data_IF_013292195430
#
_entry.id   IF_013292195430
#
_cell.length_a   1.000
_cell.length_b   1.000
_cell.length_c   1.000
_cell.angle_alpha   90.00
_cell.angle_beta   90.00
_cell.angle_gamma   90.00
#
_symmetry.space_group_name_H-M   'P 1'
#
loop_
_entity.id
_entity.type
_entity.pdbx_description
1 polymer ?
#
# COMPACT_ATOMS: atom_id res chain seq x y z
N UNK A 1 4.89 -29.89 24.16
CA UNK A 1 5.88 -30.11 22.50
C UNK A 1 5.04 -28.67 21.81
N UNK A 2 5.54 -27.58 22.41
CA UNK A 2 5.01 -26.27 21.69
C UNK A 2 3.22 -26.10 22.30
N UNK A 3 3.09 -25.74 23.47
CA UNK A 3 2.07 -24.99 23.90
C UNK A 3 1.92 -23.21 23.75
N UNK A 4 1.63 -23.28 21.98
CA UNK A 4 1.33 -22.11 21.45
C UNK A 4 0.09 -21.68 21.53
N UNK A 5 -0.36 -21.14 22.66
CA UNK A 5 -1.74 -20.62 22.81
C UNK A 5 -2.21 -19.95 21.56
N UNK A 6 -3.44 -20.64 20.64
CA UNK A 6 -4.19 -20.05 19.41
C UNK A 6 -4.16 -18.68 19.45
N UNK A 7 -4.74 -18.18 20.61
CA UNK A 7 -4.85 -17.11 20.95
C UNK A 7 -3.71 -15.90 20.14
N UNK A 8 -2.37 -16.24 20.68
CA UNK A 8 -1.18 -15.42 20.55
C UNK A 8 -1.20 -15.64 18.77
N UNK A 9 -1.15 -16.38 18.26
CA UNK A 9 -1.37 -17.17 16.55
C UNK A 9 -2.36 -15.79 16.15
N UNK A 10 -4.05 -16.01 16.72
CA UNK A 10 -4.88 -15.22 15.89
C UNK A 10 -4.40 -13.53 15.59
N UNK A 11 -3.86 -13.21 16.97
CA UNK A 11 -3.53 -11.78 17.43
C UNK A 11 -2.53 -11.77 16.49
N UNK A 12 -1.17 -12.37 16.28
CA UNK A 12 -0.09 -12.11 15.59
C UNK A 12 -0.38 -12.16 13.86
N UNK A 13 -1.57 -12.94 13.68
CA UNK A 13 -1.22 -13.58 11.95
C UNK A 13 -2.99 -11.92 11.82
N UNK A 14 -3.66 -11.32 12.90
CA UNK A 14 -4.27 -9.81 12.81
C UNK A 14 -3.29 -8.78 12.41
N UNK A 15 -2.23 -9.08 13.17
CA UNK A 15 -1.18 -7.70 12.99
C UNK A 15 -0.42 -7.61 12.26
N UNK A 16 -0.04 -8.76 11.33
CA UNK A 16 0.98 -9.21 10.00
C UNK A 16 -0.05 -8.71 8.76
N UNK A 17 -1.82 -8.82 8.99
CA UNK A 17 -2.30 -8.39 7.85
C UNK A 17 -2.03 -7.08 7.68
N UNK A 18 -2.38 -6.30 8.79
CA UNK A 18 -2.50 -5.06 8.95
C UNK A 18 -1.27 -4.06 8.61
N UNK A 19 -0.23 -4.99 8.71
CA UNK A 19 1.56 -4.19 8.83
C UNK A 19 1.11 -3.83 6.69
N UNK A 20 1.07 -4.04 5.92
CA UNK A 20 0.78 -3.28 4.79
C UNK A 20 -0.06 -2.01 4.53
N UNK A 21 -0.93 -2.01 5.40
CA UNK A 21 -1.74 -0.85 5.22
C UNK A 21 -0.92 -0.11 6.32
N UNK A 22 -0.24 -0.23 7.15
CA UNK A 22 0.05 0.83 8.03
C UNK A 22 1.72 1.34 7.25
N UNK A 23 2.13 0.55 6.50
CA UNK A 23 3.52 0.51 5.58
C UNK A 23 2.81 1.50 4.57
N UNK A 24 1.71 1.63 3.64
CA UNK A 24 1.25 2.45 3.00
C UNK A 24 1.17 3.68 3.20
N UNK A 25 0.01 4.04 4.48
CA UNK A 25 0.07 5.39 5.27
C UNK A 25 0.80 5.92 5.81
N UNK A 26 2.15 5.31 6.50
CA UNK A 26 2.99 6.08 6.95
C UNK A 26 3.99 6.19 6.19
N UNK A 27 4.14 6.02 4.40
CA UNK A 27 5.04 6.28 3.42
C UNK A 27 4.90 7.47 2.76
N UNK A 28 5.53 7.06 1.55
CA UNK A 28 5.83 8.45 0.55
C UNK A 28 4.69 8.03 -0.15
N UNK A 29 3.81 6.71 0.05
CA UNK A 29 2.98 6.07 -0.81
C UNK A 29 1.63 6.79 -1.24
N UNK A 30 0.94 7.24 -0.04
CA UNK A 30 0.01 7.99 -0.37
C UNK A 30 -0.12 9.33 -0.84
N UNK A 31 0.76 10.22 -0.80
CA UNK A 31 1.17 11.41 -1.55
C UNK A 31 1.18 11.21 -2.91
N UNK A 32 2.08 10.28 -3.59
CA UNK A 32 2.31 9.53 -4.91
C UNK A 32 1.01 9.33 -5.50
N UNK A 33 0.11 8.29 -4.98
CA UNK A 33 -0.96 7.84 -5.72
C UNK A 33 -2.03 8.86 -5.30
N UNK A 34 -2.27 10.17 -4.58
CA UNK A 34 -3.12 10.88 -4.51
C UNK A 34 -2.91 11.83 -6.06
N UNK A 35 -1.36 12.12 -6.22
CA UNK A 35 -0.95 13.40 -7.35
C UNK A 35 -1.45 12.76 -8.74
N UNK A 36 -1.02 11.29 -8.97
CA UNK A 36 -0.86 10.44 -10.34
C UNK A 36 -2.97 10.47 -9.95
N UNK A 37 -3.30 10.32 -9.20
CA UNK A 37 -4.82 9.57 -9.25
C UNK A 37 -5.33 11.46 -9.80
N UNK A 38 -5.02 12.67 -9.35
CA UNK A 38 -5.47 13.99 -9.52
C UNK A 38 -5.00 14.25 -11.15
N UNK A 39 -3.51 14.21 -11.53
CA UNK A 39 -3.48 14.12 -12.80
C UNK A 39 -4.22 13.06 -13.74
N UNK A 40 -4.48 11.96 -13.83
CA UNK A 40 -5.91 10.95 -14.30
C UNK A 40 -6.48 11.80 -14.44
N UNK A 41 -7.70 12.31 -13.57
CA UNK A 41 -8.53 12.75 -13.11
C UNK A 41 -8.59 14.31 -15.03
N UNK A 42 -7.64 15.28 -13.88
CA UNK A 42 -7.14 16.12 -14.99
C UNK A 42 -7.16 15.70 -16.63
N UNK A 43 -6.31 14.61 -16.89
CA UNK A 43 -6.51 13.96 -18.33
C UNK A 43 -7.76 13.64 -19.25
N UNK A 44 -8.73 13.41 -18.42
CA UNK A 44 -10.02 13.14 -19.02
C UNK A 44 -10.14 11.81 -19.31
N UNK A 45 -9.02 11.07 -19.09
CA UNK A 45 -9.10 9.87 -19.57
C UNK A 45 -9.17 8.22 -18.43
N UNK A 46 -10.46 8.16 -18.36
CA UNK A 46 -11.26 7.16 -17.81
C UNK A 46 -10.50 5.77 -17.44
N UNK A 47 -9.99 5.28 -18.29
CA UNK A 47 -9.04 3.67 -18.17
C UNK A 47 -7.31 4.27 -18.22
N UNK A 48 -6.93 4.96 -18.99
CA UNK A 48 -5.39 4.71 -18.97
C UNK A 48 -5.49 5.81 -17.86
N UNK A 49 -4.29 6.01 -16.80
CA UNK A 49 -3.58 5.04 -16.54
C UNK A 49 -4.18 4.00 -15.54
N UNK A 50 -4.63 2.56 -15.49
CA UNK A 50 -4.90 1.70 -14.68
C UNK A 50 -5.26 1.67 -13.47
N UNK A 51 -5.93 1.82 -12.35
CA UNK A 51 -5.32 2.19 -11.11
C UNK A 51 -4.15 1.08 -10.19
N UNK A 52 -4.49 -0.29 -11.03
CA UNK A 52 -3.30 -1.13 -10.75
C UNK A 52 -2.63 -1.08 -10.84
N UNK A 53 -1.63 -0.02 -12.22
CA UNK A 53 -0.25 0.42 -12.79
C UNK A 53 -0.29 1.51 -12.01
N UNK A 54 -1.01 2.91 -11.65
CA UNK A 54 -0.57 3.77 -10.80
C UNK A 54 0.04 3.09 -9.26
N UNK A 55 -1.04 2.02 -8.66
CA UNK A 55 -0.26 1.87 -7.24
C UNK A 55 0.56 0.72 -7.46
N UNK A 56 1.23 0.04 -7.96
CA UNK A 56 2.35 -0.51 -8.55
C UNK A 56 3.48 0.48 -9.14
N UNK A 57 3.48 1.59 -9.75
CA UNK A 57 4.22 2.59 -9.43
C UNK A 57 4.40 3.20 -8.29
N UNK A 58 3.90 3.90 -7.76
CA UNK A 58 3.70 4.62 -6.33
C UNK A 58 4.20 3.68 -5.23
N UNK A 59 4.34 2.24 -5.29
CA UNK A 59 5.23 1.37 -4.43
C UNK A 59 6.56 1.40 -4.74
N UNK A 60 6.93 1.07 -5.86
CA UNK A 60 8.14 1.24 -6.55
C UNK A 60 9.15 2.56 -6.04
N UNK A 61 8.28 3.35 -6.61
CA UNK A 61 8.84 5.13 -6.09
C UNK A 61 8.98 5.27 -4.60
N UNK A 62 7.50 4.65 -4.13
CA UNK A 62 7.72 4.84 -2.23
C UNK A 62 9.52 4.57 -1.76
N UNK A 63 9.44 2.86 -2.04
CA UNK A 63 10.47 2.44 -1.83
C UNK A 63 11.72 2.81 -2.39
N UNK A 64 11.98 3.45 -3.49
CA UNK A 64 13.01 4.29 -4.02
C UNK A 64 13.28 5.62 -3.19
N UNK A 65 12.10 6.19 -2.93
CA UNK A 65 12.54 7.52 -1.78
C UNK A 65 12.84 7.01 -0.25
N UNK A 66 12.50 6.13 0.10
CA UNK A 66 13.13 5.73 1.54
C UNK A 66 14.52 4.31 1.90
N UNK A 67 14.81 4.45 0.37
CA UNK A 67 16.04 3.24 0.32
C UNK A 67 16.74 3.86 0.88
#
# INVERSE_FOLDING_TARGET
>A
MTDINPLYLMVGLSLLGLAPFFLMMVTSYVKIVVVTSLVRNALGVQQVPPAMVMNGLAIILSVFIMA
#
